data_IF_118523661505
#
_entry.id   IF_118523661505
#
_cell.length_a   1.000
_cell.length_b   1.000
_cell.length_c   1.000
_cell.angle_alpha   90.00
_cell.angle_beta   90.00
_cell.angle_gamma   90.00
#
_symmetry.space_group_name_H-M   'P 1'
#
loop_
_entity.id
_entity.type
_entity.pdbx_description
1 polymer ?
#
# COMPACT_ATOMS: atom_id res chain seq x y z
N UNK A 1 10.63 -3.43 23.55
CA UNK A 1 11.42 -3.36 22.41
C UNK A 1 10.54 -3.49 20.89
N UNK A 2 10.55 -2.18 20.49
CA UNK A 2 10.46 -2.12 18.63
C UNK A 2 10.62 -2.82 18.26
N UNK A 3 10.46 -3.90 17.51
CA UNK A 3 10.68 -4.34 16.24
C UNK A 3 11.18 -3.81 15.04
N UNK A 4 12.47 -3.33 14.92
CA UNK A 4 13.14 -2.55 13.40
C UNK A 4 12.06 -3.21 12.66
N UNK A 5 11.15 -2.16 11.50
CA UNK A 5 10.99 -3.20 10.31
C UNK A 5 12.02 -2.92 9.43
N UNK A 6 11.97 -3.80 8.47
CA UNK A 6 12.42 -4.10 7.72
C UNK A 6 11.91 -3.71 6.21
N UNK A 7 12.78 -2.87 5.07
CA UNK A 7 12.21 -2.39 4.01
C UNK A 7 11.43 -2.95 3.68
N UNK A 8 10.17 -2.86 3.13
CA UNK A 8 9.26 -4.03 2.73
C UNK A 8 10.04 -4.13 0.64
N UNK A 9 9.59 -5.03 0.19
CA UNK A 9 10.16 -5.37 -1.19
C UNK A 9 8.31 -4.93 -1.85
N UNK A 10 8.88 -4.64 -3.46
CA UNK A 10 8.06 -4.46 -4.40
C UNK A 10 7.06 -5.09 -4.43
N UNK A 11 7.45 -6.63 -4.50
CA UNK A 11 6.65 -7.67 -4.46
C UNK A 11 5.30 -8.14 -3.06
N UNK A 12 6.22 -7.80 -2.11
CA UNK A 12 5.06 -7.10 -0.55
C UNK A 12 4.43 -6.66 -0.57
N UNK A 13 4.32 -5.39 -1.50
CA UNK A 13 3.18 -4.19 -1.90
C UNK A 13 1.96 -4.89 -2.80
N UNK A 14 2.17 -5.97 -3.51
CA UNK A 14 1.50 -6.35 -4.28
C UNK A 14 0.59 -7.37 -3.63
N UNK A 15 1.72 -8.83 -3.39
CA UNK A 15 0.64 -9.24 -2.28
C UNK A 15 -0.05 -9.11 -1.62
N UNK A 16 -0.10 -7.49 -0.79
CA UNK A 16 -1.07 -7.07 0.16
C UNK A 16 -2.26 -6.92 -0.86
N UNK A 17 -1.98 -6.30 -2.08
CA UNK A 17 -3.02 -5.75 -2.56
C UNK A 17 -3.81 -6.95 -3.52
N UNK A 18 -3.02 -7.91 -3.99
CA UNK A 18 -3.56 -9.13 -4.22
C UNK A 18 -5.25 -9.45 -2.82
N UNK A 19 -4.47 -9.53 -1.93
CA UNK A 19 -4.99 -10.17 -0.39
C UNK A 19 -6.42 -9.13 -0.53
N UNK A 20 -6.28 -7.69 -0.88
CA UNK A 20 -7.55 -6.84 -1.06
C UNK A 20 -8.50 -7.31 -1.78
N UNK A 21 -8.17 -7.61 -3.40
CA UNK A 21 -9.28 -8.64 -4.41
C UNK A 21 -9.28 -9.51 -4.03
N UNK A 22 -8.81 -10.04 -3.14
CA UNK A 22 -9.59 -11.44 -2.75
C UNK A 22 -10.21 -11.60 -1.28
N UNK A 23 -10.78 -10.25 -0.89
CA UNK A 23 -11.21 -9.93 0.19
C UNK A 23 -10.90 -10.70 2.09
N UNK A 24 -9.17 -10.76 1.59
CA UNK A 24 -8.87 -11.03 2.64
C UNK A 24 -8.39 -10.21 3.58
N UNK A 25 -7.83 -9.23 3.50
CA UNK A 25 -7.50 -7.97 3.67
C UNK A 25 -8.73 -6.65 3.02
N UNK A 26 -8.77 -5.81 4.35
CA UNK A 26 -9.52 -4.57 4.17
C UNK A 26 -8.47 -4.07 3.34
N UNK A 27 -9.07 -2.64 3.18
CA UNK A 27 -8.06 -1.72 2.41
C UNK A 27 -8.00 -0.21 3.27
N UNK A 28 -8.39 -0.46 4.79
CA UNK A 28 -7.90 0.06 5.87
C UNK A 28 -6.84 -0.39 6.69
N UNK A 29 -6.65 -1.68 6.48
CA UNK A 29 -5.18 -2.90 6.96
C UNK A 29 -4.16 -2.82 6.10
N UNK A 30 -4.53 -2.63 4.83
CA UNK A 30 -3.26 -2.20 4.12
C UNK A 30 -2.68 -0.47 3.61
N UNK A 31 -3.71 0.55 4.04
CA UNK A 31 -3.06 1.34 4.03
C UNK A 31 -2.26 1.69 5.03
N UNK A 32 -3.10 1.24 6.58
CA UNK A 32 -2.93 1.74 7.73
C UNK A 32 -1.20 1.34 8.27
N UNK A 33 -0.77 -0.18 7.11
CA UNK A 33 0.41 -1.08 7.01
C UNK A 33 1.45 0.08 5.98
N UNK A 34 1.06 0.58 5.09
CA UNK A 34 1.91 1.18 4.00
C UNK A 34 2.23 2.80 4.43
N UNK A 35 1.04 3.60 5.12
CA UNK A 35 1.37 4.59 6.32
C UNK A 35 2.70 4.56 7.12
N UNK A 36 3.05 3.38 7.83
CA UNK A 36 3.88 2.99 9.05
C UNK A 36 5.37 3.64 8.31
N UNK A 37 5.46 3.13 6.43
CA UNK A 37 6.80 3.56 6.21
C UNK A 37 6.88 5.30 5.09
N UNK A 38 5.74 5.75 5.15
CA UNK A 38 5.05 6.75 4.51
C UNK A 38 5.71 8.04 5.48
N UNK A 39 5.16 8.06 6.60
CA UNK A 39 4.90 9.25 7.57
C UNK A 39 6.15 9.18 9.00
N UNK A 40 6.93 7.96 8.86
CA UNK A 40 8.46 7.88 9.79
C UNK A 40 9.88 7.99 9.33
N UNK A 41 9.83 9.07 9.72
CA UNK A 41 11.82 9.22 9.41
C UNK A 41 12.65 8.12 9.80
N UNK A 42 11.84 7.08 10.62
CA UNK A 42 12.81 5.90 11.34
C UNK A 42 12.69 5.10 10.97
N UNK A 43 12.29 5.09 9.55
CA UNK A 43 11.88 3.29 8.66
C UNK A 43 12.48 3.99 6.86
N UNK A 44 13.16 4.51 6.60
CA UNK A 44 13.62 5.40 5.19
C UNK A 44 13.95 3.71 3.97
N UNK A 45 12.74 4.08 3.51
CA UNK A 45 12.78 3.51 2.48
C UNK A 45 13.60 3.65 0.74
N UNK A 46 14.58 2.97 0.89
CA UNK A 46 15.68 3.47 -0.26
C UNK A 46 15.39 3.60 -1.45
N UNK A 47 14.30 2.54 -1.90
CA UNK A 47 14.10 2.36 -3.10
C UNK A 47 13.10 3.22 -3.34
N UNK A 48 12.96 4.24 -4.26
CA UNK A 48 12.29 5.10 -4.82
C UNK A 48 11.00 4.98 -5.43
N UNK A 49 10.83 3.81 -6.30
CA UNK A 49 9.71 2.86 -6.58
C UNK A 49 9.06 2.27 -5.46
N UNK A 50 9.17 1.74 -4.25
CA UNK A 50 8.73 1.07 -3.22
C UNK A 50 7.98 2.35 -2.76
N UNK A 51 8.75 3.11 -2.38
CA UNK A 51 8.58 4.39 -1.84
C UNK A 51 7.24 4.97 -2.26
N UNK A 52 7.50 5.34 -3.38
CA UNK A 52 6.44 6.08 -4.40
C UNK A 52 4.80 5.16 -4.07
N UNK A 53 5.13 3.63 -4.27
CA UNK A 53 3.76 2.42 -3.97
C UNK A 53 3.76 2.84 -2.90
N UNK A 54 4.24 2.68 -1.71
CA UNK A 54 3.54 2.95 -0.13
C UNK A 54 3.00 4.07 -0.16
N UNK A 55 3.55 5.23 -0.84
CA UNK A 55 2.61 6.14 -0.83
C UNK A 55 0.97 6.31 -1.22
N UNK A 56 1.20 5.63 -2.38
CA UNK A 56 0.32 5.97 -3.53
C UNK A 56 -0.67 4.64 -2.37
N UNK A 57 -0.40 3.29 -1.81
CA UNK A 57 -0.97 2.48 -1.10
C UNK A 57 -1.61 2.82 0.18
N UNK A 58 -1.26 3.73 1.25
CA UNK A 58 -0.95 4.72 2.43
C UNK A 58 -2.35 5.35 2.09
N UNK A 59 -2.99 5.88 0.82
CA UNK A 59 -4.07 5.87 0.64
C UNK A 59 -5.49 5.51 -0.12
N UNK A 60 -5.05 4.19 0.00
CA UNK A 60 -6.03 3.01 -0.69
C UNK A 60 -7.35 3.37 0.24
N UNK A 61 -7.61 3.53 1.11
CA UNK A 61 -8.59 3.70 1.98
C UNK A 61 -9.70 4.74 2.48
N UNK A 62 -8.90 5.96 1.21
CA UNK A 62 -9.46 7.11 1.37
C UNK A 62 -10.75 7.10 0.70
N UNK A 63 -11.99 7.68 1.16
CA UNK A 63 -12.95 7.74 0.87
C UNK A 63 -13.52 8.94 0.24
N UNK A 64 -14.50 8.92 -0.83
CA UNK A 64 -15.21 9.57 -1.59
C UNK A 64 -16.29 10.10 -0.61
N UNK A 65 -17.17 9.47 -0.18
CA UNK A 65 -18.30 9.84 0.90
C UNK A 65 -18.37 8.40 1.74
N UNK A 66 -19.35 8.93 2.68
CA UNK A 66 -19.58 7.92 3.90
C UNK A 66 -19.92 6.30 3.07
N UNK A 67 -19.08 5.06 3.43
CA UNK A 67 -18.90 3.98 2.86
C UNK A 67 -18.76 3.55 1.33
N UNK A 68 -18.03 4.79 0.86
CA UNK A 68 -17.78 4.91 -0.23
C UNK A 68 -16.79 5.11 -0.31
N UNK A 69 -15.48 4.06 -0.84
CA UNK A 69 -14.37 4.03 -1.49
C UNK A 69 -13.72 5.16 -2.94
N UNK A 70 -12.94 5.96 -2.82
CA UNK A 70 -12.11 6.77 -3.86
C UNK A 70 -12.17 5.80 -4.92
N UNK A 71 -11.23 4.66 -4.44
CA UNK A 71 -10.44 3.70 -5.38
C UNK A 71 -11.65 2.46 -5.52
N UNK A 72 -11.32 1.80 -6.33
CA UNK A 72 -11.81 0.27 -6.90
C UNK A 72 -10.87 -0.62 -7.07
N UNK A 73 -11.42 -1.63 -7.52
CA UNK A 73 -10.41 -2.66 -7.53
C UNK A 73 -9.81 -2.67 -8.85
N UNK A 74 -10.00 -2.03 -10.00
CA UNK A 74 -10.07 -1.62 -11.34
C UNK A 74 -8.35 -0.87 -10.95
N UNK A 75 -8.46 0.55 -10.32
CA UNK A 75 -7.50 1.28 -9.34
C UNK A 75 -6.34 0.38 -9.08
N UNK A 76 -6.93 -0.58 -8.32
CA UNK A 76 -5.84 -1.47 -7.54
C UNK A 76 -5.10 -2.23 -8.63
N UNK A 77 -5.85 -2.83 -9.30
CA UNK A 77 -5.10 -3.77 -10.68
C UNK A 77 -4.00 -2.63 -10.85
N UNK A 78 -4.55 -1.88 -11.76
CA UNK A 78 -3.59 -0.42 -12.14
C UNK A 78 -2.30 -0.44 -11.94
N UNK A 79 -2.54 -0.06 -10.19
CA UNK A 79 -1.46 0.24 -9.90
C UNK A 79 -0.67 -0.97 -9.37
N UNK A 80 -0.64 -2.54 -9.40
CA UNK A 80 0.26 -3.39 -9.16
C UNK A 80 0.74 -3.65 -11.08
N UNK A 81 -0.16 -3.29 -11.75
CA UNK A 81 0.41 -3.49 -13.48
C UNK A 81 1.86 -1.64 -13.28
N UNK A 82 1.01 -1.26 -12.79
CA UNK A 82 2.10 0.38 -13.31
C UNK A 82 3.37 0.16 -12.52
N UNK A 83 3.49 -0.02 -11.12
CA UNK A 83 4.29 -0.69 -9.98
C UNK A 83 5.40 -2.14 -10.46
N UNK A 84 4.65 -2.96 -11.15
CA UNK A 84 5.68 -4.35 -11.76
C UNK A 84 6.49 -4.16 -12.86
N UNK A 85 5.81 -3.35 -13.69
CA UNK A 85 6.70 -2.95 -15.00
C UNK A 85 7.70 -1.86 -14.94
N UNK A 86 7.96 -1.39 -13.81
CA UNK A 86 9.34 -0.58 -13.53
C UNK A 86 9.69 -1.04 -12.63
#
# INVERSE_FOLDING_TARGET
MVKKMREPAKQEIIDKLELVLQNKLTKEEVADWASKYVVTDDYPVTDLTVCRFLKTVSGLDTLLAPGEYMYDDGDIKNWMNKYSNK
#
